data_IF_868607508180
#
_entry.id   IF_868607508180
#
_cell.length_a   1.000
_cell.length_b   1.000
_cell.length_c   1.000
_cell.angle_alpha   90.00
_cell.angle_beta   90.00
_cell.angle_gamma   90.00
#
_symmetry.space_group_name_H-M   'P 1'
#
loop_
_entity.id
_entity.type
_entity.pdbx_description
1 polymer ?
#
# COMPACT_ATOMS: atom_id res chain seq x y z
N UNK A 1 -7.12 -0.05 -41.10
CA UNK A 1 -6.06 -0.80 -40.12
C UNK A 1 -4.82 -0.19 -39.41
N UNK A 2 -4.18 0.46 -39.81
CA UNK A 2 -3.14 1.11 -38.92
C UNK A 2 -3.47 1.94 -37.78
N UNK A 3 -4.45 3.17 -37.94
CA UNK A 3 -5.35 3.75 -37.56
C UNK A 3 -5.37 3.37 -36.50
N UNK A 4 -6.26 2.04 -36.22
CA UNK A 4 -7.25 1.59 -35.27
C UNK A 4 -6.24 0.88 -34.32
N UNK A 5 -5.25 0.21 -35.29
CA UNK A 5 -4.12 -0.45 -34.18
C UNK A 5 -3.41 0.52 -33.55
N UNK A 6 -2.84 1.72 -34.29
CA UNK A 6 -2.39 2.51 -33.03
C UNK A 6 -3.31 3.28 -32.04
N UNK A 7 -4.12 3.19 -32.31
CA UNK A 7 -5.28 4.01 -31.45
C UNK A 7 -5.96 2.92 -30.15
N UNK A 8 -5.55 1.17 -30.59
CA UNK A 8 -5.55 0.32 -29.44
C UNK A 8 -4.38 0.47 -28.49
N UNK A 9 -3.24 0.78 -29.30
CA UNK A 9 -2.04 0.57 -28.16
C UNK A 9 -1.70 1.88 -27.61
N UNK A 10 -2.33 2.82 -28.11
CA UNK A 10 -2.69 4.26 -27.27
C UNK A 10 -3.19 4.22 -25.91
N UNK A 11 -4.48 3.61 -26.00
CA UNK A 11 -5.72 2.68 -24.85
C UNK A 11 -4.72 2.09 -23.70
N UNK A 12 -4.02 1.23 -24.53
CA UNK A 12 -3.47 0.40 -23.29
C UNK A 12 -2.69 0.74 -22.72
N UNK A 13 -1.56 1.45 -23.24
CA UNK A 13 -0.68 1.83 -23.06
C UNK A 13 -1.34 3.13 -21.76
N UNK A 14 -1.93 4.03 -22.07
CA UNK A 14 -2.79 4.63 -20.88
C UNK A 14 -3.34 3.95 -20.06
N UNK A 15 -4.37 2.54 -20.04
CA UNK A 15 -4.48 2.13 -19.02
C UNK A 15 -3.27 1.30 -18.24
N UNK A 16 -2.41 0.99 -18.56
CA UNK A 16 -1.35 0.56 -18.19
C UNK A 16 -0.37 1.17 -17.29
N UNK A 17 -0.43 2.58 -17.52
CA UNK A 17 0.35 3.73 -16.84
C UNK A 17 -0.83 4.05 -15.33
N UNK A 18 -1.89 3.70 -15.70
CA UNK A 18 -3.04 4.20 -14.57
C UNK A 18 -3.16 3.63 -12.83
N UNK A 19 -2.43 2.19 -13.51
CA UNK A 19 -2.65 0.95 -12.50
C UNK A 19 -1.72 0.79 -11.53
N UNK A 20 -0.92 2.16 -10.89
CA UNK A 20 0.17 2.25 -10.49
C UNK A 20 -0.42 2.11 -8.79
N UNK A 21 0.39 0.82 -8.13
CA UNK A 21 0.65 0.68 -7.11
C UNK A 21 1.69 0.36 -6.84
N UNK A 22 1.87 0.80 -5.22
CA UNK A 22 3.22 0.77 -5.02
C UNK A 22 3.33 -0.37 -3.95
N UNK A 23 4.12 -1.22 -4.03
CA UNK A 23 4.50 -2.45 -3.22
C UNK A 23 5.34 -2.70 -2.60
N UNK A 24 5.61 -2.48 -0.95
CA UNK A 24 6.89 -2.82 0.05
C UNK A 24 6.41 -4.40 0.51
N UNK A 25 7.49 -4.69 0.66
CA UNK A 25 7.95 -6.19 1.51
C UNK A 25 8.10 -5.57 3.16
N UNK A 26 8.33 -5.61 3.96
CA UNK A 26 9.09 -5.66 5.06
C UNK A 26 8.80 -6.34 6.32
N UNK A 27 9.72 -5.99 7.62
CA UNK A 27 9.09 -6.57 8.91
C UNK A 27 8.39 -5.66 9.89
N UNK A 28 7.27 -6.14 10.11
CA UNK A 28 6.43 -4.78 10.89
C UNK A 28 7.24 -4.54 12.33
N UNK A 29 7.52 -3.49 12.36
CA UNK A 29 8.26 -3.34 13.80
C UNK A 29 7.87 -2.39 14.63
N UNK A 30 7.46 -2.27 15.77
CA UNK A 30 6.79 -1.28 16.88
C UNK A 30 7.34 -1.63 18.12
N UNK A 31 7.90 -0.92 19.08
CA UNK A 31 7.57 -1.07 20.64
C UNK A 31 6.25 -0.73 20.99
N UNK A 32 6.21 -1.45 21.97
CA UNK A 32 4.90 -1.76 22.93
C UNK A 32 4.68 -0.42 23.32
N UNK A 33 5.13 0.92 23.35
CA UNK A 33 4.63 2.44 23.38
C UNK A 33 4.39 3.03 22.28
N UNK A 34 5.24 2.62 20.92
CA UNK A 34 4.65 3.12 19.75
C UNK A 34 3.50 2.04 18.82
N UNK A 35 3.09 0.66 19.32
CA UNK A 35 2.22 0.09 18.94
C UNK A 35 1.06 0.67 19.51
N UNK A 36 1.00 1.09 20.80
CA UNK A 36 -0.05 1.63 21.31
C UNK A 36 -0.82 2.99 21.15
N UNK A 37 0.18 3.71 20.73
CA UNK A 37 0.03 4.93 19.77
C UNK A 37 0.01 5.37 18.62
N UNK A 38 -0.11 4.02 18.32
CA UNK A 38 -0.70 3.45 16.73
C UNK A 38 0.59 4.16 15.69
N UNK A 39 1.60 3.71 16.03
CA UNK A 39 3.09 4.18 14.94
C UNK A 39 3.60 2.73 15.10
N UNK A 40 3.47 2.26 13.91
CA UNK A 40 4.30 1.03 13.43
C UNK A 40 5.35 1.29 12.04
N UNK A 41 6.40 0.58 11.94
CA UNK A 41 7.39 0.65 10.87
C UNK A 41 7.60 -0.52 9.97
N UNK A 42 7.64 -0.41 8.93
CA UNK A 42 8.08 -1.44 7.87
C UNK A 42 9.39 -1.81 7.52
N UNK A 43 10.02 -2.36 7.75
CA UNK A 43 11.71 -2.28 8.15
C UNK A 43 12.51 -0.53 8.84
N UNK A 44 13.54 -0.27 7.75
CA UNK A 44 13.55 0.88 8.05
C UNK A 44 13.47 2.26 7.19
N UNK A 45 12.60 1.63 5.81
CA UNK A 45 12.33 2.75 5.44
C UNK A 45 10.55 3.04 5.44
N UNK A 46 9.93 2.74 5.97
CA UNK A 46 8.17 3.24 5.77
C UNK A 46 7.76 3.12 7.49
N UNK A 47 7.41 4.30 7.63
CA UNK A 47 6.21 4.89 8.92
C UNK A 47 4.71 4.79 8.53
N UNK A 48 3.92 4.20 9.10
CA UNK A 48 2.74 3.86 8.73
C UNK A 48 2.43 4.32 10.39
N UNK A 49 1.09 5.42 10.19
CA UNK A 49 0.50 5.91 10.97
C UNK A 49 -0.85 5.36 11.35
N UNK A 50 -1.33 4.53 12.50
CA UNK A 50 -3.01 4.62 12.17
C UNK A 50 -3.56 4.67 13.07
N UNK A 51 -4.58 4.97 13.51
CA UNK A 51 -5.44 5.40 14.56
C UNK A 51 -5.69 4.37 15.45
N UNK A 52 -5.10 4.59 16.68
CA UNK A 52 -5.49 3.62 17.99
C UNK A 52 -7.04 3.26 18.17
N UNK A 53 -7.34 1.41 17.98
CA UNK A 53 -8.13 0.96 17.99
C UNK A 53 -9.10 0.72 16.98
N UNK A 54 -8.35 0.57 15.65
CA UNK A 54 -9.04 0.45 14.41
C UNK A 54 -8.73 -0.71 14.19
N UNK A 55 -9.44 -1.20 12.94
CA UNK A 55 -8.82 -2.65 12.67
C UNK A 55 -7.85 -2.87 11.88
N UNK A 56 -7.22 -1.43 11.36
CA UNK A 56 -5.87 -2.31 11.15
C UNK A 56 -5.26 -1.34 12.37
N UNK A 57 -5.56 -1.08 12.79
CA UNK A 57 -4.12 -0.66 14.34
C UNK A 57 -4.06 -2.17 15.07
N UNK A 58 -5.46 -2.96 15.25
CA UNK A 58 -5.29 -4.50 16.00
C UNK A 58 -4.55 -4.71 15.22
N UNK A 59 -4.95 -5.37 14.04
CA UNK A 59 -3.94 -6.07 12.52
C UNK A 59 -2.53 -5.47 12.68
N UNK A 60 -1.91 -4.72 12.86
CA UNK A 60 -0.81 -4.37 12.67
C UNK A 60 -0.12 -4.93 14.33
N UNK A 61 -0.57 -4.43 15.21
CA UNK A 61 -0.23 -5.13 16.32
C UNK A 61 0.00 -6.27 16.39
N UNK A 62 -0.80 -6.81 16.24
CA UNK A 62 -0.91 -8.75 15.58
C UNK A 62 -0.03 -9.13 15.04
N UNK A 63 0.82 -8.33 14.09
CA UNK A 63 2.06 -8.79 13.23
C UNK A 63 3.13 -8.44 13.33
N UNK A 64 3.42 -7.75 14.29
CA UNK A 64 4.61 -6.95 15.14
C UNK A 64 5.49 -7.89 15.22
N UNK A 65 6.38 -8.10 14.57
CA UNK A 65 8.28 -8.81 14.19
C UNK A 65 8.02 -9.84 13.35
N UNK A 66 6.37 -10.04 12.64
CA UNK A 66 6.05 -10.69 11.37
C UNK A 66 6.53 -10.15 9.73
N UNK A 67 7.32 -10.76 8.73
CA UNK A 67 7.48 -10.26 7.66
C UNK A 67 5.78 -10.11 6.75
N UNK A 68 5.69 -8.89 5.84
CA UNK A 68 4.18 -8.64 5.49
C UNK A 68 4.31 -7.97 4.37
N UNK A 69 3.64 -8.21 3.28
CA UNK A 69 3.42 -7.19 1.77
C UNK A 69 2.43 -6.43 2.39
N UNK A 70 2.88 -4.53 1.90
CA UNK A 70 1.71 -4.06 2.24
C UNK A 70 2.35 -3.54 0.47
N UNK A 71 1.07 -3.13 0.01
CA UNK A 71 0.35 -2.91 -1.54
C UNK A 71 -0.43 -1.59 -0.88
N UNK A 72 0.03 -0.32 -1.75
CA UNK A 72 -1.12 0.91 -2.08
C UNK A 72 -1.61 1.08 -3.34
N UNK A 73 -2.88 1.10 -3.45
CA UNK A 73 -3.16 1.07 -4.82
C UNK A 73 -3.89 2.67 -4.63
N UNK A 74 -3.75 3.39 -5.83
CA UNK A 74 -5.10 4.33 -6.32
C UNK A 74 -6.45 4.20 -6.42
N UNK A 75 -7.28 4.62 -5.52
CA UNK A 75 -8.31 4.31 -5.73
C UNK A 75 -8.97 5.19 -7.07
N UNK A 76 -9.34 4.43 -7.90
CA UNK A 76 -9.96 4.74 -9.48
C UNK A 76 -11.38 4.91 -8.93
N UNK A 77 -12.14 6.28 -8.58
CA UNK A 77 -13.33 6.54 -8.89
C UNK A 77 -13.74 7.81 -7.81
N UNK A 78 -14.09 8.98 -8.80
CA UNK A 78 -14.99 9.96 -7.72
C UNK A 78 -15.80 9.42 -7.24
N UNK A 79 -16.07 9.33 -5.25
CA UNK A 79 -17.21 9.68 -4.86
C UNK A 79 -17.94 10.65 -5.27
#
# INVERSE_FOLDING_TARGET
MVVMATAALLVAALTYAAQQSFTIRGRVGATDQEAQEGYFALDSQTMIVVKPGSEIHAYLRSKVGQRVRMTIEQETGSE
#
